data_IF_415404068734
#
_entry.id   IF_415404068734
#
_cell.length_a   1.000
_cell.length_b   1.000
_cell.length_c   1.000
_cell.angle_alpha   90.00
_cell.angle_beta   90.00
_cell.angle_gamma   90.00
#
_symmetry.space_group_name_H-M   'P 1'
#
loop_
_entity.id
_entity.type
_entity.pdbx_description
1 polymer ?
#
# COMPACT_ATOMS: atom_id res chain seq x y z
N UNK A 1 53.43 -101.83 -49.39
CA UNK A 1 52.72 -101.31 -49.90
C UNK A 1 51.01 -101.27 -49.63
N UNK A 2 50.39 -100.52 -48.46
CA UNK A 2 50.29 -99.16 -48.64
C UNK A 2 49.26 -98.71 -48.66
N UNK A 3 48.21 -98.51 -48.31
CA UNK A 3 46.94 -97.23 -48.36
C UNK A 3 45.18 -98.16 -48.74
N UNK A 4 44.54 -98.51 -47.91
CA UNK A 4 43.51 -97.78 -47.22
C UNK A 4 42.56 -97.78 -48.66
N UNK A 5 41.70 -98.77 -48.48
CA UNK A 5 40.30 -98.77 -48.61
C UNK A 5 39.34 -97.88 -47.65
N UNK A 6 39.41 -97.21 -47.58
CA UNK A 6 38.86 -95.64 -46.94
C UNK A 6 37.47 -95.70 -47.12
N UNK A 7 36.60 -96.38 -46.63
CA UNK A 7 35.08 -96.77 -46.94
C UNK A 7 34.68 -94.99 -47.35
N UNK A 8 34.25 -95.01 -48.35
CA UNK A 8 33.82 -93.57 -49.33
C UNK A 8 31.97 -93.34 -47.63
N UNK A 9 31.35 -93.94 -47.43
CA UNK A 9 30.28 -93.93 -46.96
C UNK A 9 30.54 -93.24 -45.50
N UNK A 10 31.56 -93.17 -44.88
CA UNK A 10 32.19 -92.90 -43.12
C UNK A 10 32.58 -91.29 -43.98
N UNK A 11 33.12 -90.90 -44.64
CA UNK A 11 33.58 -89.71 -44.91
C UNK A 11 32.14 -88.39 -45.56
N UNK A 12 31.65 -89.16 -46.10
CA UNK A 12 30.44 -88.59 -46.52
C UNK A 12 29.12 -88.42 -45.11
N UNK A 13 29.15 -89.17 -44.29
CA UNK A 13 28.60 -88.96 -42.93
C UNK A 13 29.43 -87.81 -41.92
N UNK A 14 30.45 -87.30 -42.20
CA UNK A 14 31.10 -86.30 -41.72
C UNK A 14 31.50 -85.00 -42.09
N UNK A 15 31.54 -84.94 -43.96
CA UNK A 15 30.76 -83.92 -44.54
C UNK A 15 29.31 -83.44 -44.16
N UNK A 16 28.34 -84.23 -44.29
CA UNK A 16 27.09 -83.71 -43.98
C UNK A 16 27.16 -83.13 -42.41
N UNK A 17 27.71 -83.69 -41.67
CA UNK A 17 27.63 -83.78 -40.25
C UNK A 17 28.57 -82.34 -40.16
N UNK A 18 29.44 -81.70 -40.54
CA UNK A 18 30.37 -80.47 -41.13
C UNK A 18 29.47 -79.41 -41.29
N UNK A 19 28.74 -79.89 -42.61
CA UNK A 19 27.79 -78.91 -43.11
C UNK A 19 26.78 -78.60 -42.29
N UNK A 20 26.27 -79.30 -41.73
CA UNK A 20 25.36 -79.35 -40.30
C UNK A 20 25.11 -78.30 -39.23
N UNK A 21 26.44 -78.27 -38.91
CA UNK A 21 27.08 -77.28 -37.85
C UNK A 21 27.24 -76.12 -38.43
N UNK A 22 28.18 -75.97 -39.96
CA UNK A 22 27.96 -75.03 -40.29
C UNK A 22 27.23 -74.30 -40.52
N UNK A 23 26.02 -74.61 -41.00
CA UNK A 23 24.70 -74.41 -41.14
C UNK A 23 23.69 -73.78 -40.21
N UNK A 24 23.76 -74.45 -38.81
CA UNK A 24 23.49 -74.05 -37.52
C UNK A 24 24.00 -73.25 -36.73
N UNK A 25 25.49 -72.86 -36.90
CA UNK A 25 26.51 -71.94 -36.67
C UNK A 25 26.35 -70.25 -37.19
N UNK A 26 25.92 -70.23 -38.82
CA UNK A 26 25.41 -69.31 -39.35
C UNK A 26 24.21 -68.53 -39.06
N UNK A 27 23.07 -70.03 -38.47
CA UNK A 27 21.76 -69.11 -38.31
C UNK A 27 21.87 -68.56 -37.03
N UNK A 28 22.94 -68.93 -35.97
CA UNK A 28 23.01 -68.35 -34.60
C UNK A 28 23.81 -66.95 -34.18
N UNK A 29 24.53 -66.96 -35.55
CA UNK A 29 25.13 -65.70 -35.66
C UNK A 29 23.90 -64.83 -36.51
N UNK A 30 23.33 -64.79 -37.29
CA UNK A 30 22.16 -63.90 -37.24
C UNK A 30 21.02 -64.15 -36.61
N UNK A 31 20.84 -64.87 -35.89
CA UNK A 31 20.02 -64.72 -34.53
C UNK A 31 20.54 -63.55 -33.46
N UNK A 32 21.90 -64.14 -33.64
CA UNK A 32 22.60 -62.65 -32.57
C UNK A 32 22.80 -61.59 -33.34
N UNK A 33 23.16 -60.72 -34.29
CA UNK A 33 23.01 -59.99 -35.06
C UNK A 33 21.69 -59.24 -34.80
N UNK A 34 20.46 -59.86 -35.07
CA UNK A 34 19.06 -59.20 -35.13
C UNK A 34 18.84 -59.55 -33.43
N UNK A 35 19.25 -60.30 -32.42
CA UNK A 35 19.18 -59.81 -30.54
C UNK A 35 19.82 -58.73 -30.59
N UNK A 36 20.91 -58.80 -31.19
CA UNK A 36 21.54 -57.18 -30.84
C UNK A 36 20.92 -55.84 -31.33
N UNK A 37 20.62 -56.34 -32.48
CA UNK A 37 20.17 -54.91 -32.97
C UNK A 37 18.45 -54.70 -31.82
N UNK A 38 17.42 -55.63 -31.98
CA UNK A 38 16.59 -55.56 -30.68
C UNK A 38 17.11 -54.78 -29.46
N UNK A 39 17.74 -55.33 -28.65
CA UNK A 39 18.86 -54.95 -27.44
C UNK A 39 19.20 -53.54 -27.77
N UNK A 40 19.33 -52.99 -28.90
CA UNK A 40 20.06 -51.53 -29.07
C UNK A 40 18.67 -50.65 -29.43
N UNK A 41 17.68 -51.29 -30.27
CA UNK A 41 16.70 -50.63 -29.77
C UNK A 41 15.81 -50.46 -28.97
N UNK A 42 15.73 -51.40 -27.98
CA UNK A 42 14.80 -51.66 -26.85
C UNK A 42 15.68 -50.61 -26.31
N UNK A 43 17.20 -50.53 -25.68
CA UNK A 43 17.82 -49.43 -24.85
C UNK A 43 17.99 -48.44 -25.45
N UNK A 44 17.66 -48.13 -26.67
CA UNK A 44 17.66 -46.63 -27.02
C UNK A 44 15.77 -45.87 -25.96
N UNK A 45 15.25 -47.05 -26.78
CA UNK A 45 13.39 -46.73 -26.67
C UNK A 45 13.59 -46.17 -25.06
N UNK A 46 13.96 -47.17 -24.04
CA UNK A 46 13.59 -47.24 -22.66
C UNK A 46 14.32 -46.93 -21.84
N UNK A 47 15.85 -46.24 -22.21
CA UNK A 47 16.69 -45.71 -21.72
C UNK A 47 17.09 -44.33 -22.15
N UNK A 48 17.34 -43.93 -23.26
CA UNK A 48 17.85 -42.68 -23.68
C UNK A 48 16.44 -41.74 -24.30
N UNK A 49 15.64 -42.48 -25.15
CA UNK A 49 14.36 -41.45 -24.85
C UNK A 49 13.49 -40.83 -23.77
N UNK A 50 13.69 -41.72 -22.45
CA UNK A 50 12.89 -40.91 -21.12
C UNK A 50 13.63 -40.30 -20.72
N UNK A 51 15.16 -39.92 -20.60
CA UNK A 51 16.27 -39.36 -20.39
C UNK A 51 16.33 -37.95 -20.56
N UNK A 52 16.24 -37.84 -21.96
CA UNK A 52 15.91 -37.04 -22.98
C UNK A 52 14.45 -35.81 -22.53
N UNK A 53 13.16 -36.46 -22.47
CA UNK A 53 12.16 -36.19 -22.03
C UNK A 53 12.35 -35.28 -21.12
N UNK A 54 13.13 -35.92 -19.85
CA UNK A 54 12.77 -35.44 -17.91
C UNK A 54 13.80 -34.46 -18.21
N UNK A 55 15.17 -34.43 -19.31
CA UNK A 55 15.76 -33.10 -19.22
C UNK A 55 14.91 -31.59 -19.59
N UNK A 56 14.42 -32.25 -20.76
CA UNK A 56 13.40 -31.04 -21.43
C UNK A 56 12.48 -30.50 -20.40
N UNK A 57 11.77 -31.54 -20.08
CA UNK A 57 10.50 -31.00 -18.87
C UNK A 57 11.01 -30.38 -17.86
N UNK A 58 12.44 -31.03 -17.17
CA UNK A 58 13.22 -30.00 -16.04
C UNK A 58 13.55 -28.80 -16.51
N UNK A 59 14.07 -28.38 -17.49
CA UNK A 59 14.49 -27.07 -18.52
C UNK A 59 13.35 -26.27 -18.34
N UNK A 60 12.05 -26.92 -18.91
CA UNK A 60 10.68 -26.25 -19.02
C UNK A 60 9.92 -25.34 -17.33
N UNK A 61 10.76 -26.33 -16.39
CA UNK A 61 9.84 -26.45 -15.12
C UNK A 61 10.86 -25.11 -14.72
N UNK A 62 11.92 -25.48 -14.78
CA UNK A 62 13.08 -24.24 -14.30
C UNK A 62 13.01 -22.64 -14.85
N UNK A 63 12.10 -22.42 -16.33
CA UNK A 63 12.06 -21.77 -16.62
C UNK A 63 10.83 -20.92 -16.36
N UNK A 64 9.18 -22.14 -15.92
CA UNK A 64 8.40 -21.25 -15.58
C UNK A 64 8.39 -20.99 -14.02
N UNK A 65 8.98 -21.25 -13.07
CA UNK A 65 9.64 -21.50 -11.75
C UNK A 65 9.84 -19.61 -11.94
N UNK A 66 10.96 -19.79 -12.26
CA UNK A 66 12.11 -18.17 -12.45
C UNK A 66 10.37 -16.90 -13.41
N UNK A 67 9.72 -17.58 -14.75
CA UNK A 67 8.93 -16.52 -14.76
C UNK A 67 7.99 -16.64 -13.42
N UNK A 68 7.29 -17.44 -12.86
CA UNK A 68 6.44 -17.29 -11.73
C UNK A 68 6.95 -16.53 -10.18
N UNK A 69 8.28 -16.64 -10.21
CA UNK A 69 9.16 -16.12 -8.79
C UNK A 69 9.27 -13.90 -9.38
N UNK A 70 9.37 -14.06 -10.85
CA UNK A 70 9.66 -12.75 -11.63
C UNK A 70 8.10 -11.77 -11.44
N UNK A 71 6.92 -12.83 -12.20
CA UNK A 71 5.93 -12.31 -11.89
C UNK A 71 5.11 -11.85 -10.26
N UNK A 72 5.89 -13.03 -9.26
CA UNK A 72 5.25 -12.63 -8.26
C UNK A 72 5.96 -11.50 -7.90
N UNK A 73 7.32 -11.21 -8.11
CA UNK A 73 8.23 -10.05 -7.13
C UNK A 73 7.33 -8.89 -8.15
N UNK A 74 7.24 -9.08 -9.40
CA UNK A 74 6.43 -7.50 -10.01
C UNK A 74 5.19 -7.29 -9.44
N UNK A 75 4.42 -8.61 -9.31
CA UNK A 75 3.08 -8.03 -8.72
C UNK A 75 3.40 -7.77 -6.97
N UNK A 76 3.96 -7.95 -6.36
CA UNK A 76 4.12 -7.09 -4.77
C UNK A 76 4.84 -5.94 -4.79
N UNK A 77 5.74 -5.77 -5.63
CA UNK A 77 5.92 -4.33 -6.50
C UNK A 77 4.69 -3.72 -6.37
N UNK A 78 4.05 -3.60 -7.29
CA UNK A 78 2.89 -3.18 -7.91
C UNK A 78 2.42 -2.71 -7.54
N UNK A 79 1.77 -3.67 -6.09
CA UNK A 79 0.86 -3.80 -4.43
C UNK A 79 1.49 -2.67 -3.58
N UNK A 80 2.72 -2.70 -3.42
CA UNK A 80 3.40 -1.87 -2.27
C UNK A 80 3.00 -0.58 -3.19
N UNK A 81 3.45 -0.10 -4.50
CA UNK A 81 3.02 1.31 -4.69
C UNK A 81 1.82 2.11 -4.49
N UNK A 82 0.72 0.96 -5.17
CA UNK A 82 -0.38 1.04 -5.32
C UNK A 82 -1.43 1.43 -3.72
N UNK A 83 -0.66 0.21 -2.74
CA UNK A 83 -1.17 0.70 -1.32
C UNK A 83 -0.38 2.10 -0.93
N UNK A 84 0.62 2.41 -1.38
CA UNK A 84 1.11 3.81 -0.73
C UNK A 84 0.41 5.07 -1.31
N UNK A 85 -0.02 4.57 -2.14
CA UNK A 85 -0.56 5.87 -2.88
C UNK A 85 -2.32 6.28 -2.45
N UNK A 86 -3.12 4.38 -2.50
CA UNK A 86 -4.50 4.41 -1.97
C UNK A 86 -4.43 5.13 -0.43
N UNK A 87 -3.63 5.15 0.31
CA UNK A 87 -3.56 5.36 1.63
C UNK A 87 -3.08 6.86 2.08
N UNK A 88 -2.30 7.61 0.88
CA UNK A 88 -2.13 8.76 0.88
C UNK A 88 -3.23 9.76 0.31
N UNK A 89 -4.40 9.05 -1.08
CA UNK A 89 -5.38 9.51 -0.78
C UNK A 89 -6.55 9.75 -0.16
N UNK A 90 -6.28 8.79 0.74
CA UNK A 90 -7.23 8.47 2.25
C UNK A 90 -6.88 9.85 2.89
N UNK A 91 -5.61 9.53 3.02
CA UNK A 91 -5.07 10.60 4.05
C UNK A 91 -5.40 11.85 3.73
N UNK A 92 -5.31 12.09 2.73
CA UNK A 92 -5.65 13.49 1.75
C UNK A 92 -7.08 13.89 1.70
N UNK A 93 -7.71 13.33 1.43
CA UNK A 93 -9.41 13.13 1.36
C UNK A 93 -10.16 13.74 3.18
N UNK A 94 -9.49 12.80 4.02
CA UNK A 94 -9.98 12.35 5.32
C UNK A 94 -9.92 13.69 6.10
N UNK A 95 -8.32 14.36 5.85
CA UNK A 95 -7.41 15.50 5.84
C UNK A 95 -8.64 17.14 5.68
N UNK A 96 -8.81 16.82 4.46
CA UNK A 96 -10.11 17.94 3.61
C UNK A 96 -11.35 17.64 4.48
N UNK A 97 -11.85 16.93 4.22
CA UNK A 97 -13.36 16.41 4.81
C UNK A 97 -13.21 16.88 6.32
N UNK A 98 -12.73 16.02 7.25
CA UNK A 98 -12.32 16.11 8.33
C UNK A 98 -11.66 17.10 9.36
N UNK A 99 -10.92 17.89 9.03
CA UNK A 99 -10.22 19.28 9.05
C UNK A 99 -11.18 20.46 8.56
N UNK A 100 -11.82 20.06 8.08
CA UNK A 100 -13.34 20.61 7.64
C UNK A 100 -12.37 21.94 6.92
N UNK A 101 -11.42 21.73 6.06
CA UNK A 101 -10.80 22.76 4.94
C UNK A 101 -11.56 23.83 4.46
N UNK A 102 -12.76 23.53 4.27
CA UNK A 102 -14.03 24.10 3.19
C UNK A 102 -14.51 25.39 4.45
N UNK A 103 -14.23 25.14 5.66
CA UNK A 103 -15.02 26.22 6.60
C UNK A 103 -13.53 27.46 6.14
N UNK A 104 -12.30 27.06 5.35
CA UNK A 104 -11.77 28.04 5.75
C UNK A 104 -11.93 29.48 5.33
N UNK A 105 -11.88 30.14 5.85
CA UNK A 105 -12.70 31.58 4.51
C UNK A 105 -11.95 31.60 3.10
N UNK A 106 -12.59 31.83 2.13
CA UNK A 106 -11.47 31.29 0.93
C UNK A 106 -11.08 32.68 0.47
N UNK A 107 -11.41 33.34 1.29
CA UNK A 107 -10.71 35.25 0.67
C UNK A 107 -11.14 35.45 1.83
N UNK A 108 -9.86 36.89 2.44
CA UNK A 108 -9.98 37.69 3.20
C UNK A 108 -10.80 38.43 3.70
N UNK A 109 -11.51 38.73 2.13
CA UNK A 109 -12.81 39.52 1.96
C UNK A 109 -14.11 39.17 2.86
N UNK A 110 -14.55 37.60 2.79
CA UNK A 110 -15.36 37.29 3.73
C UNK A 110 -15.48 37.28 5.45
N UNK A 111 -14.53 37.63 5.57
CA UNK A 111 -13.88 37.85 7.19
C UNK A 111 -14.71 39.54 7.36
N UNK A 112 -14.26 40.36 6.26
CA UNK A 112 -14.67 41.75 6.25
C UNK A 112 -15.97 42.59 6.05
N UNK A 113 -16.90 41.87 5.73
CA UNK A 113 -18.46 41.89 5.77
C UNK A 113 -19.43 42.14 6.36
N UNK A 114 -18.92 40.99 7.64
CA UNK A 114 -19.98 41.19 9.00
C UNK A 114 -19.16 42.32 10.14
N UNK A 115 -20.25 43.36 9.67
CA UNK A 115 -20.47 44.31 11.23
C UNK A 115 -20.35 43.70 12.80
N UNK A 116 -19.80 42.60 12.97
CA UNK A 116 -19.09 42.47 14.23
C UNK A 116 -18.53 41.20 14.06
N UNK A 117 -17.00 41.25 13.93
CA UNK A 117 -16.16 40.11 13.58
C UNK A 117 -15.83 39.73 14.91
N UNK A 118 -15.82 39.95 16.41
CA UNK A 118 -15.84 39.24 17.36
C UNK A 118 -16.51 37.42 17.38
N UNK A 119 -18.00 38.59 17.40
CA UNK A 119 -19.35 36.96 17.77
C UNK A 119 -19.38 36.49 16.46
N UNK A 120 -18.90 36.75 15.21
CA UNK A 120 -19.26 35.65 14.11
C UNK A 120 -17.90 34.59 14.03
N UNK A 121 -16.99 35.32 14.36
CA UNK A 121 -15.63 34.61 14.71
C UNK A 121 -15.81 33.34 15.84
N UNK A 122 -16.21 33.43 17.05
CA UNK A 122 -16.46 32.58 17.91
C UNK A 122 -17.31 31.42 17.32
N UNK A 123 -18.53 32.10 16.87
CA UNK A 123 -19.65 31.31 15.97
C UNK A 123 -19.42 30.29 15.09
N UNK A 124 -18.27 30.90 13.71
CA UNK A 124 -17.45 29.97 12.57
C UNK A 124 -16.83 28.99 13.30
N UNK A 125 -15.73 29.62 14.06
CA UNK A 125 -14.90 28.43 14.62
C UNK A 125 -15.20 27.43 15.93
N UNK A 126 -16.33 27.67 16.32
CA UNK A 126 -17.20 26.80 17.14
C UNK A 126 -17.43 25.40 16.42
N UNK A 127 -17.74 25.70 14.93
CA UNK A 127 -18.40 24.89 14.03
C UNK A 127 -17.34 23.98 13.54
N UNK A 128 -16.32 24.21 13.74
CA UNK A 128 -15.20 23.33 13.57
C UNK A 128 -15.04 21.97 14.88
N UNK A 129 -15.74 22.49 15.79
CA UNK A 129 -15.67 21.43 16.82
C UNK A 129 -16.81 20.28 17.18
N UNK A 130 -17.79 20.66 16.37
CA UNK A 130 -18.89 19.85 15.85
C UNK A 130 -18.66 18.80 15.71
N UNK A 131 -17.48 18.21 14.67
CA UNK A 131 -17.68 17.21 14.09
C UNK A 131 -17.00 16.18 14.66
N UNK A 132 -17.65 15.04 14.57
CA UNK A 132 -17.47 14.27 15.38
C UNK A 132 -16.47 13.21 14.44
N UNK A 133 -14.96 13.06 14.95
CA UNK A 133 -14.12 12.83 14.62
C UNK A 133 -13.96 11.41 13.80
N UNK A 134 -14.93 10.72 14.78
CA UNK A 134 -14.82 8.92 14.51
C UNK A 134 -15.87 8.70 13.40
N UNK A 135 -16.75 9.11 13.47
CA UNK A 135 -17.66 9.37 12.61
C UNK A 135 -17.55 9.59 11.28
N UNK A 136 -16.78 10.93 11.03
CA UNK A 136 -16.13 11.80 9.82
C UNK A 136 -15.05 10.37 9.63
N UNK A 137 -14.06 9.96 9.50
CA UNK A 137 -13.28 9.35 9.42
C UNK A 137 -13.33 7.96 8.91
N UNK A 138 -14.57 7.61 9.94
CA UNK A 138 -15.08 6.13 9.45
C UNK A 138 -15.77 5.79 8.11
N UNK A 139 -16.93 7.30 8.25
CA UNK A 139 -17.60 7.59 6.66
C UNK A 139 -16.88 8.08 5.69
N UNK A 140 -15.82 8.66 6.04
CA UNK A 140 -14.46 8.99 4.35
C UNK A 140 -13.66 7.67 4.45
N UNK A 141 -13.53 6.87 5.36
CA UNK A 141 -13.19 5.26 4.72
C UNK A 141 -14.04 4.55 4.00
N UNK A 142 -15.76 4.24 4.36
CA UNK A 142 -16.47 3.59 3.76
C UNK A 142 -16.77 3.93 2.28
N UNK A 143 -17.05 5.58 2.45
CA UNK A 143 -17.16 6.13 0.96
C UNK A 143 -15.88 6.33 0.25
N UNK A 144 -14.55 6.01 0.71
CA UNK A 144 -13.26 6.08 -0.45
C UNK A 144 -13.78 4.46 -1.72
N UNK A 145 -13.85 4.90 -2.55
CA UNK A 145 -14.19 4.13 -3.56
C UNK A 145 -13.14 3.55 -3.92
N UNK A 146 -12.89 1.78 -3.96
CA UNK A 146 -11.98 1.48 -4.38
C UNK A 146 -11.38 0.82 -2.96
N UNK A 147 -11.15 1.75 -2.14
CA UNK A 147 -10.26 1.31 -0.61
C UNK A 147 -10.19 -0.02 -0.34
N UNK A 148 -11.68 -0.79 0.10
CA UNK A 148 -11.50 -1.93 0.56
C UNK A 148 -10.97 -3.13 -0.44
N UNK A 149 -11.19 -2.37 -1.74
CA UNK A 149 -10.67 -4.09 -3.20
C UNK A 149 -9.11 -3.77 -3.38
N UNK A 150 -8.64 -2.35 -3.30
CA UNK A 150 -7.31 -2.11 -3.55
C UNK A 150 -6.30 -2.65 -3.02
N UNK A 151 -6.75 -2.77 -1.67
CA UNK A 151 -5.88 -3.11 -0.24
C UNK A 151 -6.43 -4.90 0.19
N UNK A 152 -5.38 -5.33 0.62
CA UNK A 152 -5.05 -6.52 1.25
C UNK A 152 -6.00 -6.81 2.42
N UNK A 153 -6.87 -7.72 2.39
CA UNK A 153 -7.70 -7.74 3.94
C UNK A 153 -6.58 -7.48 4.95
N UNK A 154 -5.61 -7.63 5.45
CA UNK A 154 -5.04 -7.51 6.30
C UNK A 154 -4.50 -6.12 6.52
N UNK A 155 -4.03 -5.32 5.30
CA UNK A 155 -3.57 -3.87 5.79
C UNK A 155 -4.98 -2.93 5.29
N UNK A 156 -5.98 -3.63 5.42
CA UNK A 156 -7.27 -2.46 5.20
C UNK A 156 -7.82 -2.60 6.82
N UNK A 157 -7.83 -4.17 7.34
CA UNK A 157 -7.72 -4.17 8.76
C UNK A 157 -6.83 -3.27 9.42
N UNK A 158 -5.40 -3.39 9.29
CA UNK A 158 -4.67 -2.63 9.63
C UNK A 158 -5.07 -0.96 9.93
N UNK A 159 -5.20 -0.53 8.35
CA UNK A 159 -5.89 0.66 8.62
C UNK A 159 -7.22 1.16 9.11
N UNK A 160 -7.96 0.00 9.16
CA UNK A 160 -9.50 0.48 10.33
C UNK A 160 -8.71 0.96 11.83
N UNK A 161 -7.91 0.00 12.30
CA UNK A 161 -7.49 -0.29 13.55
C UNK A 161 -6.63 1.25 13.78
N UNK A 162 -5.74 1.52 12.70
CA UNK A 162 -5.15 2.83 12.98
C UNK A 162 -6.42 4.00 12.98
N UNK A 163 -7.01 3.92 12.26
CA UNK A 163 -7.96 5.00 12.22
C UNK A 163 -8.98 5.11 13.48
N UNK A 164 -9.78 4.11 13.82
CA UNK A 164 -9.93 3.82 15.19
C UNK A 164 -9.05 4.29 16.56
N UNK A 165 -7.97 4.17 16.58
CA UNK A 165 -7.29 4.69 17.41
C UNK A 165 -6.67 6.11 17.16
N UNK A 166 -6.55 6.82 16.18
CA UNK A 166 -6.84 7.73 15.60
C UNK A 166 -7.81 8.69 15.82
N UNK A 167 -8.89 8.12 15.87
CA UNK A 167 -10.00 8.89 16.13
C UNK A 167 -10.55 9.40 17.65
N UNK A 168 -10.15 8.41 18.15
CA UNK A 168 -10.22 8.64 19.73
C UNK A 168 -9.05 9.47 20.11
N UNK A 169 -8.08 9.39 19.67
CA UNK A 169 -7.33 10.82 20.55
C UNK A 169 -7.55 11.95 19.86
N UNK A 170 -7.68 12.17 18.65
CA UNK A 170 -8.39 13.52 17.86
C UNK A 170 -9.44 14.02 18.61
N UNK A 171 -10.33 12.92 19.31
CA UNK A 171 -11.69 13.21 19.69
C UNK A 171 -11.38 13.75 21.64
N UNK A 172 -10.49 13.20 21.97
CA UNK A 172 -9.63 13.76 23.11
C UNK A 172 -9.13 14.82 23.13
N UNK A 173 -8.39 15.04 22.27
CA UNK A 173 -8.31 16.43 21.92
C UNK A 173 -8.64 17.64 21.67
N UNK A 174 -10.12 17.63 20.77
CA UNK A 174 -11.17 17.96 20.63
C UNK A 174 -12.06 18.38 21.42
N UNK A 175 -12.04 17.67 22.54
CA UNK A 175 -12.89 17.93 24.23
C UNK A 175 -12.20 18.77 24.80
N UNK A 176 -10.41 18.32 24.57
CA UNK A 176 -9.62 19.46 25.47
C UNK A 176 -9.36 20.89 24.81
N UNK A 177 -9.23 20.85 24.12
CA UNK A 177 -9.08 22.51 23.11
C UNK A 177 -10.37 23.23 22.98
N UNK A 178 -11.54 22.27 23.23
CA UNK A 178 -13.20 23.07 23.11
C UNK A 178 -13.18 23.10 24.33
N UNK A 179 -12.77 23.07 25.96
CA UNK A 179 -13.21 23.12 27.03
C UNK A 179 -11.96 24.96 26.63
N UNK A 180 -11.02 24.31 26.80
CA UNK A 180 -10.30 25.77 26.28
C UNK A 180 -10.77 26.96 25.59
N UNK A 181 -11.47 26.96 24.45
CA UNK A 181 -12.57 27.67 23.43
C UNK A 181 -13.31 28.26 23.96
N UNK A 182 -14.12 27.61 24.84
CA UNK A 182 -15.44 27.93 25.62
C UNK A 182 -15.24 29.28 26.65
N UNK A 183 -14.36 28.57 27.28
CA UNK A 183 -13.69 29.34 28.49
C UNK A 183 -12.83 30.56 28.32
N UNK A 184 -12.52 30.71 26.93
CA UNK A 184 -10.89 31.15 26.56
C UNK A 184 -11.60 32.88 26.57
N UNK A 185 -12.38 33.36 26.18
CA UNK A 185 -12.94 34.73 26.30
C UNK A 185 -13.35 35.58 27.61
N UNK A 186 -13.91 34.35 28.64
CA UNK A 186 -14.36 34.86 29.98
C UNK A 186 -13.03 34.70 30.82
N UNK A 187 -12.09 34.29 30.53
CA UNK A 187 -10.65 34.25 31.61
C UNK A 187 -9.89 35.50 30.71
N UNK A 188 -9.90 35.25 29.65
CA UNK A 188 -9.10 37.17 29.17
C UNK A 188 -9.80 38.21 29.53
N UNK A 189 -11.45 38.25 29.82
CA UNK A 189 -12.03 39.32 30.16
C UNK A 189 -11.51 39.13 32.02
N UNK A 190 -11.15 38.47 32.65
CA UNK A 190 -10.96 37.79 34.36
C UNK A 190 -9.22 38.67 34.20
N UNK A 191 -8.20 37.91 33.47
CA UNK A 191 -7.36 38.01 33.22
C UNK A 191 -6.52 38.42 32.14
N UNK A 192 -6.45 39.89 31.85
CA UNK A 192 -5.90 40.03 30.44
C UNK A 192 -4.45 39.88 30.15
N UNK A 193 -3.48 38.78 31.17
CA UNK A 193 -2.13 38.67 31.02
C UNK A 193 -2.18 37.60 30.21
N UNK A 194 -2.97 37.03 30.14
CA UNK A 194 -3.13 35.83 29.20
C UNK A 194 -3.24 35.80 27.25
N UNK A 195 -3.84 36.86 27.28
CA UNK A 195 -3.62 37.89 26.15
C UNK A 195 -1.67 38.10 25.47
N UNK A 196 -1.96 37.49 24.15
CA UNK A 196 -0.52 37.37 23.41
C UNK A 196 -0.70 38.68 22.84
N UNK A 197 0.22 39.44 22.71
CA UNK A 197 0.52 40.98 21.88
C UNK A 197 0.02 40.22 20.47
N UNK A 198 -0.05 40.72 19.43
CA UNK A 198 -1.08 40.91 18.09
C UNK A 198 0.55 40.40 17.73
N UNK A 199 0.18 39.72 16.56
CA UNK A 199 1.25 39.03 15.14
C UNK A 199 1.39 40.37 14.52
N UNK A 200 2.52 40.62 14.14
CA UNK A 200 2.22 41.65 12.76
C UNK A 200 2.10 41.15 11.47
N UNK A 201 2.04 39.86 11.39
CA UNK A 201 1.21 39.36 10.62
C UNK A 201 -0.15 38.66 10.58
N UNK A 202 -0.62 39.08 11.61
CA UNK A 202 -1.96 38.52 11.83
C UNK A 202 -3.03 39.93 11.07
N UNK A 203 -4.32 39.40 10.57
CA UNK A 203 -5.25 40.12 9.57
C UNK A 203 -5.60 41.01 10.87
N UNK A 204 -5.64 40.85 12.36
CA UNK A 204 -6.06 42.01 12.79
C UNK A 204 -5.37 43.36 13.93
N UNK A 205 -4.07 42.85 13.69
CA UNK A 205 -3.24 43.80 13.76
C UNK A 205 -3.41 44.66 12.69
N UNK A 206 -3.19 44.47 11.57
CA UNK A 206 -3.54 45.57 10.16
C UNK A 206 -4.87 45.78 10.17
N UNK A 207 -5.58 45.38 10.16
CA UNK A 207 -7.51 46.04 10.73
C UNK A 207 -7.04 47.03 11.99
N UNK A 208 -6.24 46.89 12.77
CA UNK A 208 -6.12 47.69 13.93
C UNK A 208 -5.53 49.15 13.48
N UNK A 209 -4.61 48.64 12.56
CA UNK A 209 -3.84 49.41 12.70
C UNK A 209 -4.10 50.41 11.31
N UNK A 210 -4.77 50.01 10.31
CA UNK A 210 -5.49 50.72 9.66
C UNK A 210 -6.90 51.74 10.15
N UNK A 211 -7.63 51.39 11.33
CA UNK A 211 -8.91 51.95 11.85
C UNK A 211 -8.03 52.79 12.69
N UNK A 212 -7.07 53.09 13.33
CA UNK A 212 -6.14 54.18 14.54
C UNK A 212 -6.41 55.22 14.61
N UNK A 213 -6.11 55.79 13.47
CA UNK A 213 -6.53 57.19 12.91
C UNK A 213 -7.81 57.64 12.98
N UNK A 214 -8.85 57.04 12.89
CA UNK A 214 -10.20 57.21 12.88
C UNK A 214 -10.81 57.04 14.27
N UNK A 215 -10.48 56.65 15.43
CA UNK A 215 -10.51 56.19 16.28
C UNK A 215 -10.04 56.77 17.88
N UNK A 216 -11.03 57.24 18.88
CA UNK A 216 -10.88 57.43 20.06
C UNK A 216 -9.77 56.65 20.77
N UNK A 217 -8.54 57.15 21.52
CA UNK A 217 -7.92 55.94 22.59
C UNK A 217 -8.97 54.89 23.37
N UNK A 218 -9.60 55.26 23.57
CA UNK A 218 -10.85 54.46 24.42
C UNK A 218 -11.27 52.97 23.82
N UNK A 219 -11.73 53.74 22.42
CA UNK A 219 -12.15 52.98 21.45
C UNK A 219 -10.98 52.22 20.91
N UNK A 220 -10.09 52.31 20.48
CA UNK A 220 -8.67 51.69 20.39
C UNK A 220 -8.42 50.69 21.32
N UNK A 221 -7.98 50.75 22.60
CA UNK A 221 -8.18 50.18 23.54
C UNK A 221 -8.98 48.95 23.97
N UNK A 222 -10.32 49.20 23.47
CA UNK A 222 -10.83 48.00 23.39
C UNK A 222 -11.13 47.09 22.11
N UNK A 223 -11.12 47.46 21.02
CA UNK A 223 -10.81 47.11 19.62
C UNK A 223 -9.44 46.16 19.59
N UNK A 224 -8.64 46.75 20.55
CA UNK A 224 -7.36 45.93 20.82
C UNK A 224 -7.48 44.78 21.56
N UNK A 225 -8.19 44.89 22.70
CA UNK A 225 -8.25 43.82 23.30
C UNK A 225 -9.47 42.58 22.48
N UNK A 226 -10.36 43.34 21.70
CA UNK A 226 -11.59 41.99 21.12
C UNK A 226 -10.11 41.32 19.93
N UNK A 227 -9.26 42.06 19.13
CA UNK A 227 -8.04 42.07 18.14
C UNK A 227 -7.35 40.88 18.62
N UNK A 228 -7.21 40.70 20.21
CA UNK A 228 -5.99 39.79 20.73
C UNK A 228 -6.87 38.32 20.93
N UNK A 229 -8.13 38.75 21.75
CA UNK A 229 -9.30 37.59 22.14
C UNK A 229 -9.48 36.53 20.62
N UNK A 230 -9.59 37.69 19.78
CA UNK A 230 -9.85 36.84 18.19
C UNK A 230 -8.80 36.08 17.78
N UNK A 231 -7.42 36.82 17.82
CA UNK A 231 -5.80 36.14 17.77
C UNK A 231 -6.10 34.56 18.67
N UNK A 232 -6.30 34.79 19.78
CA UNK A 232 -6.01 33.44 20.75
C UNK A 232 -7.08 32.23 20.34
N UNK A 233 -8.55 33.14 20.21
CA UNK A 233 -9.46 32.14 19.90
C UNK A 233 -8.80 31.05 18.56
N UNK A 234 -8.76 32.23 17.37
CA UNK A 234 -7.88 31.67 16.20
C UNK A 234 -6.54 30.66 16.46
N UNK A 235 -5.67 30.61 17.21
CA UNK A 235 -4.71 30.51 18.02
C UNK A 235 -4.97 28.74 18.49
N UNK A 236 -5.95 28.80 18.96
CA UNK A 236 -6.52 27.21 19.29
C UNK A 236 -7.07 26.63 18.26
N UNK A 237 -7.85 27.44 17.50
CA UNK A 237 -8.39 26.60 16.63
C UNK A 237 -7.23 26.22 15.62
N UNK A 238 -6.10 26.62 15.50
CA UNK A 238 -4.77 26.30 14.35
C UNK A 238 -4.29 25.22 14.97
N UNK A 239 -4.03 25.32 16.49
CA UNK A 239 -3.43 23.93 17.27
C UNK A 239 -4.07 22.52 16.79
N UNK A 240 -5.59 22.72 17.00
CA UNK A 240 -6.48 21.72 17.23
C UNK A 240 -6.31 21.35 15.28
N UNK A 241 -6.79 22.08 14.95
CA UNK A 241 -6.49 21.76 12.89
C UNK A 241 -5.17 21.27 12.91
N UNK A 242 -4.17 21.89 12.88
CA UNK A 242 -2.40 21.08 13.24
C UNK A 242 -2.61 19.54 13.47
N UNK A 243 -3.18 19.56 15.01
CA UNK A 243 -3.09 18.48 15.21
C UNK A 243 -4.09 17.07 14.60
N UNK A 244 -4.66 17.64 13.89
CA UNK A 244 -5.46 16.57 13.08
C UNK A 244 -4.98 16.23 11.88
N UNK A 245 -4.66 17.38 11.00
CA UNK A 245 -3.09 16.92 9.83
C UNK A 245 -2.30 16.15 10.23
N UNK A 246 -1.33 16.18 11.72
CA UNK A 246 -0.45 15.60 11.77
C UNK A 246 -0.92 13.99 12.13
N UNK A 247 -1.89 13.91 12.96
CA UNK A 247 -2.51 12.67 13.15
C UNK A 247 -3.35 11.73 12.38
N UNK A 248 -3.88 12.53 11.21
CA UNK A 248 -4.09 11.77 10.03
C UNK A 248 -2.74 11.30 9.27
N UNK A 249 -2.19 11.95 9.10
CA UNK A 249 -0.73 12.17 8.20
C UNK A 249 0.34 10.79 9.02
N UNK A 250 -0.29 10.77 10.10
CA UNK A 250 0.96 9.47 10.56
C UNK A 250 0.08 8.27 10.52
N UNK A 251 -1.05 8.30 9.85
CA UNK A 251 -1.68 6.93 9.07
C UNK A 251 -1.11 6.47 8.09
N UNK A 252 -0.04 7.19 7.25
CA UNK A 252 0.84 6.96 5.88
C UNK A 252 1.93 6.10 6.40
N UNK A 253 2.52 6.48 7.77
CA UNK A 253 3.65 5.91 8.41
C UNK A 253 3.38 4.28 8.76
#
# INVERSE_FOLDING_TARGET
MKRLLKNPVKRDLQILKESYMDIWHSRFSHFSQIGLLVVAVFGYVYTVLPVYQKSLLDEQIAHKEIELTAMQSKLDRMYEINRSDVIKRFVFMSNRKCGRADLLPKNGAEIFNEKRISQSIKQKLGQYFDVDMNECLVDTLSKSKNLKESLKPEDFNLLLSHVETTSIKLNTLKLELQGKFDTFQEKATSNPEILAPLKNESIFYRLLEMSKSSMSEKEYQSELFDAQVNQGLLDIHNEFTSAIYKEIASLWK
#
